data_IF_682890987081
#
_entry.id   IF_682890987081
#
_cell.length_a   1.000
_cell.length_b   1.000
_cell.length_c   1.000
_cell.angle_alpha   90.00
_cell.angle_beta   90.00
_cell.angle_gamma   90.00
#
_symmetry.space_group_name_H-M   'P 1'
#
loop_
_entity.id
_entity.type
_entity.pdbx_description
1 polymer ?
#
# COMPACT_ATOMS: atom_id res chain seq x y z
N UNK A 1 10.38 41.11 9.60
CA UNK A 1 10.12 39.77 11.19
C UNK A 1 8.74 39.70 10.86
N UNK A 2 8.03 38.83 9.78
CA UNK A 2 7.11 38.09 10.42
C UNK A 2 7.07 36.63 10.54
N UNK A 3 7.47 36.25 11.65
CA UNK A 3 7.21 34.77 12.02
C UNK A 3 6.01 34.14 11.68
N UNK A 4 5.87 33.59 10.32
CA UNK A 4 5.32 32.73 9.89
C UNK A 4 5.65 31.24 9.64
N UNK A 5 6.58 30.74 10.69
CA UNK A 5 6.31 29.39 10.90
C UNK A 5 5.28 28.78 10.24
N UNK A 6 5.51 27.79 8.94
CA UNK A 6 4.12 27.66 8.31
C UNK A 6 3.58 26.03 9.51
N UNK A 7 2.23 26.75 10.26
CA UNK A 7 1.60 25.34 10.54
C UNK A 7 1.81 24.13 10.11
N UNK A 8 2.52 23.39 10.69
CA UNK A 8 2.32 21.80 9.89
C UNK A 8 1.16 21.29 10.71
N UNK A 9 0.30 21.63 9.69
CA UNK A 9 -1.03 20.87 10.24
C UNK A 9 -0.55 18.78 10.54
N UNK A 10 0.17 19.09 11.84
CA UNK A 10 0.38 17.55 12.00
C UNK A 10 -1.22 17.10 11.05
N UNK A 11 -0.62 16.20 10.45
CA UNK A 11 -1.53 15.10 10.05
C UNK A 11 -2.23 13.77 11.17
N UNK A 12 -2.74 14.34 11.82
CA UNK A 12 -2.86 12.71 13.10
C UNK A 12 -2.83 11.78 11.81
N UNK A 13 -2.16 10.96 11.87
CA UNK A 13 -2.17 10.00 10.92
C UNK A 13 -3.04 9.49 11.77
N UNK A 14 -4.26 8.82 11.42
CA UNK A 14 -4.82 7.85 11.86
C UNK A 14 -3.99 6.03 11.54
N UNK A 15 -4.92 5.53 12.40
CA UNK A 15 -4.71 3.87 12.57
C UNK A 15 -4.64 2.83 11.33
N UNK A 16 -5.53 3.86 10.40
CA UNK A 16 -5.20 3.24 8.49
C UNK A 16 -4.42 3.40 8.44
N UNK A 17 -4.10 5.00 8.50
CA UNK A 17 -2.82 5.38 7.45
C UNK A 17 -1.30 5.03 8.12
N UNK A 18 -1.42 4.77 9.28
CA UNK A 18 -0.17 3.84 9.87
C UNK A 18 -0.35 2.48 8.87
N UNK A 19 -0.92 1.27 9.28
CA UNK A 19 -0.91 0.40 8.71
C UNK A 19 -0.91 0.15 7.11
N UNK A 20 -1.68 1.18 6.18
CA UNK A 20 -1.51 1.34 5.02
C UNK A 20 0.14 1.71 4.73
N UNK A 21 0.94 2.83 5.41
CA UNK A 21 1.70 2.96 5.65
C UNK A 21 2.90 1.65 5.92
N UNK A 22 2.67 0.60 6.75
CA UNK A 22 3.55 0.12 7.03
C UNK A 22 3.32 -1.52 5.58
N UNK A 23 2.28 -1.18 5.52
CA UNK A 23 1.98 -2.09 4.10
C UNK A 23 2.92 -1.99 2.76
N UNK A 24 3.09 -0.22 2.53
CA UNK A 24 3.44 -0.25 1.13
C UNK A 24 4.59 0.18 1.38
N UNK A 25 5.10 0.35 2.81
CA UNK A 25 6.85 0.68 3.16
C UNK A 25 7.58 -1.09 2.48
N UNK A 26 6.72 -2.03 3.46
CA UNK A 26 6.90 -3.20 3.60
C UNK A 26 7.25 -3.74 1.82
N UNK A 27 6.48 -3.44 0.95
CA UNK A 27 6.37 -3.55 -0.54
C UNK A 27 7.12 -2.75 -1.15
N UNK A 28 7.74 -1.08 -0.77
CA UNK A 28 8.81 -0.73 -1.48
C UNK A 28 10.11 -1.13 -1.31
N UNK A 29 10.53 -1.45 0.04
CA UNK A 29 11.63 -1.61 0.64
C UNK A 29 11.92 -3.50 0.64
N UNK A 30 11.24 -4.35 0.64
CA UNK A 30 11.22 -5.86 0.71
C UNK A 30 10.93 -6.45 -0.86
N UNK A 31 9.96 -5.82 -0.97
CA UNK A 31 8.69 -6.60 -1.94
C UNK A 31 7.86 -7.36 -1.58
N UNK A 32 7.89 -7.62 0.15
CA UNK A 32 7.24 -8.79 0.84
C UNK A 32 6.55 -8.21 1.62
N UNK A 33 5.09 -8.57 1.86
CA UNK A 33 4.40 -8.65 3.22
C UNK A 33 3.85 -10.03 3.74
N UNK A 34 4.35 -10.06 5.62
CA UNK A 34 3.42 -11.21 6.03
C UNK A 34 2.26 -10.77 6.63
N UNK A 35 0.77 -11.46 6.12
CA UNK A 35 -0.20 -10.56 6.71
C UNK A 35 -0.37 -11.19 7.94
N UNK A 36 0.25 -12.21 8.52
CA UNK A 36 0.05 -12.58 10.75
C UNK A 36 0.98 -11.79 10.91
N UNK A 37 2.40 -11.02 10.20
CA UNK A 37 3.26 -10.49 10.76
C UNK A 37 2.72 -8.84 11.09
N UNK A 38 1.73 -8.45 10.15
CA UNK A 38 0.95 -7.32 10.10
C UNK A 38 -0.20 -6.98 10.84
N UNK A 39 -0.70 -8.48 10.77
CA UNK A 39 -1.97 -8.31 11.44
C UNK A 39 -1.67 -8.19 12.78
N UNK A 40 -0.50 -9.39 13.32
CA UNK A 40 -0.76 -8.90 14.97
C UNK A 40 0.23 -7.59 14.94
N UNK A 41 1.01 -6.85 14.65
CA UNK A 41 1.49 -5.77 15.25
C UNK A 41 0.39 -4.36 14.84
N UNK A 42 -0.62 -4.34 14.01
CA UNK A 42 -1.96 -3.43 13.91
C UNK A 42 -3.26 -4.17 14.64
N UNK A 43 -3.27 -5.66 15.09
CA UNK A 43 -4.47 -6.49 15.79
C UNK A 43 -5.52 -5.99 15.01
N UNK A 44 -5.24 -6.62 13.49
CA UNK A 44 -6.58 -6.65 12.81
C UNK A 44 -6.31 -8.28 12.04
N UNK A 45 -7.30 -8.40 11.62
CA UNK A 45 -7.30 -9.55 10.20
C UNK A 45 -6.95 -9.17 9.07
N UNK A 46 -5.41 -9.12 8.58
CA UNK A 46 -5.26 -8.58 7.39
C UNK A 46 -6.05 -8.77 5.98
N UNK A 47 -6.19 -9.90 5.99
CA UNK A 47 -7.24 -10.28 4.78
C UNK A 47 -8.22 -10.00 4.52
N UNK A 48 -9.32 -10.22 6.19
CA UNK A 48 -10.34 -9.65 5.79
C UNK A 48 -10.61 -7.86 6.02
N UNK A 49 -9.07 -7.24 6.16
CA UNK A 49 -9.39 -5.63 6.19
C UNK A 49 -9.06 -5.03 4.98
N UNK A 50 -7.91 -6.44 4.00
CA UNK A 50 -7.92 -5.75 3.07
C UNK A 50 -8.52 -6.30 2.00
N UNK A 51 -9.76 -7.03 1.63
CA UNK A 51 -10.29 -7.82 0.89
C UNK A 51 -10.65 -7.28 -0.27
N UNK A 52 -10.68 -5.92 -0.33
CA UNK A 52 -10.96 -5.21 -1.59
C UNK A 52 -9.60 -5.23 -2.64
N UNK A 53 -8.75 -4.52 -1.60
CA UNK A 53 -7.54 -4.61 -2.24
C UNK A 53 -6.96 -5.67 -2.93
N UNK A 54 -7.06 -7.15 -2.31
CA UNK A 54 -7.06 -8.40 -2.66
C UNK A 54 -7.61 -8.59 -3.58
N UNK A 55 -8.62 -8.04 -4.14
CA UNK A 55 -9.73 -8.35 -5.23
C UNK A 55 -8.62 -7.61 -6.45
N UNK A 56 -8.25 -6.14 -6.04
CA UNK A 56 -7.58 -5.44 -7.08
C UNK A 56 -6.74 -5.98 -7.21
N UNK A 57 -6.10 -7.12 -6.58
CA UNK A 57 -4.55 -7.51 -6.86
C UNK A 57 -4.64 -8.62 -8.44
N UNK A 58 -5.56 -9.03 -8.33
CA UNK A 58 -5.98 -10.32 -9.61
C UNK A 58 -5.46 -9.87 -10.61
N UNK A 59 -5.57 -9.01 -11.51
CA UNK A 59 -5.03 -8.89 -12.68
C UNK A 59 -3.33 -8.43 -12.48
N UNK A 60 -2.67 -8.20 -11.59
CA UNK A 60 -1.24 -8.00 -11.07
C UNK A 60 -0.91 -9.40 -10.82
N UNK A 61 -1.64 -10.58 -10.19
CA UNK A 61 -1.10 -12.00 -10.04
C UNK A 61 -1.05 -12.06 -11.19
N UNK A 62 -1.93 -12.38 -12.46
CA UNK A 62 -2.10 -12.93 -13.94
C UNK A 62 -1.04 -12.51 -14.80
N UNK A 63 -0.55 -11.09 -14.69
CA UNK A 63 0.13 -10.59 -14.86
C UNK A 63 1.80 -11.02 -14.12
N UNK A 64 1.94 -11.61 -13.93
CA UNK A 64 2.75 -12.36 -13.63
C UNK A 64 3.89 -11.67 -11.86
N UNK A 65 3.03 -10.15 -12.28
CA UNK A 65 3.70 -8.85 -11.76
C UNK A 65 4.36 -9.02 -9.77
N UNK A 66 3.12 -9.73 -9.01
CA UNK A 66 2.79 -10.10 -7.82
C UNK A 66 2.79 -11.92 -7.58
N UNK A 67 3.19 -12.46 -7.01
CA UNK A 67 2.74 -13.71 -6.30
C UNK A 67 2.16 -13.52 -5.09
N UNK A 68 0.65 -14.33 -4.70
CA UNK A 68 -0.29 -14.11 -3.36
C UNK A 68 -0.56 -15.33 -3.00
N UNK A 69 -0.45 -15.77 -1.90
CA UNK A 69 -0.71 -16.92 -1.29
C UNK A 69 -1.52 -16.72 0.15
N UNK A 70 -1.57 -18.19 0.61
CA UNK A 70 -2.19 -17.87 1.81
C UNK A 70 -1.81 -16.70 3.09
N UNK A 71 -0.53 -16.99 3.06
CA UNK A 71 0.31 -16.32 4.04
C UNK A 71 1.04 -14.86 3.67
N UNK A 72 1.16 -14.50 2.49
CA UNK A 72 1.87 -13.81 2.15
C UNK A 72 1.85 -12.76 0.61
N UNK A 73 2.34 -11.80 0.27
CA UNK A 73 2.22 -11.17 -0.97
C UNK A 73 3.64 -10.97 -1.12
N UNK A 74 4.16 -11.31 -2.29
CA UNK A 74 5.47 -11.00 -2.96
C UNK A 74 5.17 -10.56 -4.11
N UNK A 75 6.53 -9.59 -4.15
CA UNK A 75 6.72 -8.90 -5.68
C UNK A 75 7.86 -9.88 -6.36
N UNK A 76 7.51 -10.01 -7.72
CA UNK A 76 8.43 -10.21 -8.64
C UNK A 76 9.28 -9.79 -8.89
N UNK A 77 10.45 -10.53 -9.96
CA UNK A 77 11.40 -9.64 -10.34
C UNK A 77 10.49 -8.56 -11.21
N UNK A 78 9.54 -8.79 -12.21
CA UNK A 78 9.26 -8.12 -13.12
C UNK A 78 8.35 -7.07 -12.06
N UNK A 79 8.01 -7.28 -11.02
CA UNK A 79 6.97 -6.44 -10.56
C UNK A 79 8.02 -5.50 -9.82
N UNK A 80 8.89 -5.72 -9.87
CA UNK A 80 9.85 -5.02 -9.27
C UNK A 80 10.27 -2.97 -9.92
N UNK A 81 9.60 -3.11 -11.36
CA UNK A 81 9.62 -2.39 -12.48
C UNK A 81 8.67 -1.72 -11.97
N UNK A 82 7.26 -1.96 -11.72
CA UNK A 82 6.04 -1.42 -11.17
C UNK A 82 5.37 -1.35 -9.58
N UNK A 83 6.84 -1.57 -8.49
CA UNK A 83 5.92 -2.01 -7.55
C UNK A 83 5.50 -0.59 -7.21
N UNK A 84 5.66 0.43 -7.10
CA UNK A 84 4.91 2.00 -6.74
C UNK A 84 3.44 1.04 -6.98
N UNK A 85 3.14 0.52 -8.32
CA UNK A 85 1.60 0.43 -9.13
C UNK A 85 1.10 -0.64 -7.90
N UNK A 86 1.91 -1.85 -7.54
CA UNK A 86 1.45 -2.31 -6.46
C UNK A 86 1.33 -2.10 -5.81
N UNK A 87 2.05 -1.22 -5.03
CA UNK A 87 2.05 -0.57 -3.41
C UNK A 87 0.71 0.28 -3.98
N UNK A 88 0.75 1.13 -4.86
CA UNK A 88 -0.73 1.88 -4.75
C UNK A 88 -2.38 0.91 -4.55
N UNK A 89 -2.29 0.11 -4.58
CA UNK A 89 -3.45 -1.11 -4.63
C UNK A 89 -3.69 -0.70 -3.00
N UNK A 90 -3.01 -0.36 -1.70
CA UNK A 90 -2.83 -0.25 -0.85
C UNK A 90 -3.00 0.77 -0.25
N UNK A 91 -2.92 2.10 -0.96
CA UNK A 91 -3.04 3.73 -0.82
C UNK A 91 -4.45 4.13 -1.39
N UNK A 92 -5.16 4.12 0.09
CA UNK A 92 -6.72 4.85 0.12
C UNK A 92 -6.82 6.42 -0.72
N UNK A 93 -5.81 7.04 -0.52
CA UNK A 93 -6.20 8.28 -1.33
C UNK A 93 -5.64 8.11 -2.56
N UNK A 94 -5.27 7.32 -3.06
CA UNK A 94 -5.16 6.98 -4.92
C UNK A 94 -6.42 6.29 -5.62
N UNK A 95 -7.04 5.91 -4.47
CA UNK A 95 -8.31 5.55 -4.74
C UNK A 95 -9.25 6.44 -4.86
N UNK A 96 -9.80 7.26 -4.16
CA UNK A 96 -10.20 9.13 -4.11
C UNK A 96 -9.76 9.82 -5.48
N UNK A 97 -8.46 9.35 -5.46
CA UNK A 97 -8.03 10.57 -6.54
C UNK A 97 -8.06 9.93 -8.10
N UNK A 98 -8.18 8.81 -8.55
CA UNK A 98 -8.00 8.22 -9.48
C UNK A 98 -8.54 9.28 -10.35
N UNK A 99 -9.70 9.96 -10.24
CA UNK A 99 -9.81 11.49 -11.32
C UNK A 99 -8.53 12.17 -11.35
N UNK A 100 -7.44 12.29 -10.85
CA UNK A 100 -6.33 13.76 -10.91
C UNK A 100 -4.82 13.09 -10.89
N UNK A 101 -4.73 11.84 -11.30
CA UNK A 101 -3.21 11.55 -11.45
C UNK A 101 -2.71 11.57 -12.72
N UNK A 102 -1.98 12.79 -12.86
CA UNK A 102 -1.35 13.08 -14.30
C UNK A 102 -1.10 11.60 -15.18
N UNK A 103 -1.63 11.70 -16.59
CA UNK A 103 -0.49 10.94 -17.21
C UNK A 103 0.87 11.25 -17.10
N UNK A 104 1.55 9.86 -17.12
CA UNK A 104 2.95 9.83 -17.06
C UNK A 104 3.18 10.02 -18.85
N UNK A 105 3.70 10.69 -19.54
CA UNK A 105 3.81 10.86 -21.23
C UNK A 105 5.57 10.34 -21.11
#
# INVERSE_FOLDING_TARGET
DQGRLPVVRGLALSRDDLLRRTVIMALMCRGRIEFDAIGEAHAIDFRRYFATEFAALGPLVAQGLVRLSDHDLVVTEQGWFLVRAVAMVFDRYCSANRARFSRVV
#
